data_IF_995830041044
#
_entry.id   IF_995830041044
#
_cell.length_a   1.000
_cell.length_b   1.000
_cell.length_c   1.000
_cell.angle_alpha   90.00
_cell.angle_beta   90.00
_cell.angle_gamma   90.00
#
_symmetry.space_group_name_H-M   'P 1'
#
loop_
_entity.id
_entity.type
_entity.pdbx_description
1 polymer ?
#
# COMPACT_ATOMS: atom_id res chain seq x y z
N UNK A 1 -16.98 20.29 20.27
CA UNK A 1 -17.16 19.46 19.24
C UNK A 1 -15.47 18.82 18.76
N UNK A 2 -15.52 17.31 19.06
CA UNK A 2 -13.83 16.84 18.88
C UNK A 2 -13.87 17.33 17.24
N UNK A 3 -12.78 17.81 17.01
CA UNK A 3 -11.73 18.52 15.47
C UNK A 3 -11.30 16.99 14.82
N UNK A 4 -12.41 16.09 15.28
CA UNK A 4 -11.69 14.15 14.80
C UNK A 4 -11.76 14.28 13.29
N UNK A 5 -11.27 14.39 12.35
CA UNK A 5 -11.00 14.57 10.94
C UNK A 5 -12.23 13.44 10.60
N UNK A 6 -11.60 12.09 11.18
CA UNK A 6 -12.46 11.10 10.29
C UNK A 6 -13.95 11.07 11.00
N UNK A 7 -14.82 11.71 11.58
CA UNK A 7 -15.75 11.13 12.02
C UNK A 7 -17.21 10.70 11.30
N UNK A 8 -17.09 9.36 10.96
CA UNK A 8 -18.53 8.76 10.46
C UNK A 8 -19.16 8.38 11.38
N UNK A 9 -19.58 9.01 12.44
CA UNK A 9 -20.84 8.59 13.78
C UNK A 9 -22.04 9.37 13.28
N UNK A 10 -21.55 10.86 13.18
CA UNK A 10 -22.88 11.83 12.66
C UNK A 10 -23.64 11.51 11.10
N UNK A 11 -22.75 11.47 10.09
CA UNK A 11 -23.09 11.02 8.95
C UNK A 11 -23.84 9.60 8.93
N UNK A 12 -23.16 8.19 9.66
CA UNK A 12 -24.27 6.70 9.77
C UNK A 12 -25.62 7.20 10.62
N UNK A 13 -25.64 7.86 11.61
CA UNK A 13 -26.73 8.55 12.32
C UNK A 13 -27.80 9.31 11.67
N UNK A 14 -27.26 10.50 10.44
CA UNK A 14 -28.39 11.04 9.45
C UNK A 14 -28.24 9.91 8.34
N UNK A 15 -27.90 9.19 7.78
CA UNK A 15 -28.05 8.09 6.91
C UNK A 15 -28.90 6.83 7.29
N UNK A 16 -28.91 6.53 8.25
CA UNK A 16 -29.89 5.91 9.24
C UNK A 16 -31.68 6.32 9.08
N UNK A 17 -31.73 7.81 9.20
CA UNK A 17 -33.02 7.79 8.88
C UNK A 17 -33.53 7.62 7.20
N UNK A 18 -33.00 7.55 6.50
CA UNK A 18 -32.88 7.27 5.19
C UNK A 18 -32.99 5.80 4.94
N UNK A 19 -32.03 4.81 5.82
CA UNK A 19 -32.28 3.57 5.16
C UNK A 19 -33.85 2.86 5.69
N UNK A 20 -34.57 3.52 6.47
CA UNK A 20 -36.27 3.20 6.27
C UNK A 20 -36.95 3.32 5.14
N UNK A 21 -36.30 3.75 3.99
CA UNK A 21 -36.90 4.04 2.74
C UNK A 21 -36.57 2.78 1.75
N UNK A 22 -35.50 2.44 2.31
CA UNK A 22 -34.77 0.62 1.94
C UNK A 22 -34.80 -0.62 2.54
N UNK A 23 -35.18 -0.10 3.75
CA UNK A 23 -35.09 -1.08 4.76
C UNK A 23 -36.27 -1.82 5.31
N UNK A 24 -36.70 -2.77 5.74
CA UNK A 24 -37.74 -2.96 6.86
C UNK A 24 -37.22 -2.25 8.23
N UNK A 25 -38.25 -2.21 8.95
CA UNK A 25 -38.44 -1.21 10.34
C UNK A 25 -37.50 -1.66 11.47
N UNK A 26 -37.04 -3.54 11.36
CA UNK A 26 -36.73 -4.03 12.07
C UNK A 26 -35.20 -4.13 11.87
N UNK A 27 -34.46 -4.47 10.82
CA UNK A 27 -33.16 -4.20 9.72
C UNK A 27 -33.15 -2.88 10.18
N UNK A 28 -33.86 -1.57 9.88
CA UNK A 28 -33.28 -0.29 10.78
C UNK A 28 -32.87 -0.01 12.73
N UNK A 29 -33.66 -0.62 13.02
CA UNK A 29 -33.32 -0.52 14.60
C UNK A 29 -32.08 -1.23 14.54
N UNK A 30 -31.72 -2.64 14.12
CA UNK A 30 -30.83 -3.13 14.17
C UNK A 30 -29.23 -2.54 13.73
N UNK A 31 -29.62 -1.54 12.79
CA UNK A 31 -27.80 -0.93 11.81
C UNK A 31 -27.74 0.13 12.90
N UNK A 32 -29.45 0.67 13.85
CA UNK A 32 -28.94 1.63 14.77
C UNK A 32 -28.43 1.64 15.91
N UNK A 33 -28.81 0.47 16.63
CA UNK A 33 -27.70 -0.45 17.61
C UNK A 33 -26.76 -0.65 17.43
N UNK A 34 -26.15 -1.10 16.47
CA UNK A 34 -24.64 -0.81 15.59
C UNK A 34 -23.69 0.34 14.73
N UNK A 35 -24.41 1.11 15.50
CA UNK A 35 -23.73 2.38 15.04
C UNK A 35 -22.09 2.94 15.91
N UNK A 36 -22.92 2.73 17.28
CA UNK A 36 -21.24 2.77 18.09
C UNK A 36 -20.20 2.16 17.78
N UNK A 37 -20.84 0.64 17.28
CA UNK A 37 -19.74 -0.77 17.11
C UNK A 37 -19.08 -0.55 15.55
N UNK A 38 -20.06 0.14 15.05
CA UNK A 38 -19.60 0.46 13.22
C UNK A 38 -18.65 1.63 13.26
N UNK A 39 -18.85 2.78 14.30
CA UNK A 39 -17.26 3.89 14.10
C UNK A 39 -16.01 3.59 15.10
N UNK A 40 -16.45 2.29 15.69
CA UNK A 40 -15.32 1.98 16.21
C UNK A 40 -14.50 0.69 15.18
N UNK A 41 -15.01 0.05 14.43
CA UNK A 41 -15.13 -0.74 13.91
C UNK A 41 -14.11 0.15 12.75
N UNK A 42 -14.88 0.99 11.99
CA UNK A 42 -14.23 2.27 10.80
C UNK A 42 -12.80 2.66 11.63
N UNK A 43 -12.71 2.81 12.80
CA UNK A 43 -11.44 2.97 12.96
C UNK A 43 -10.08 2.26 13.15
N UNK A 44 -10.31 1.34 13.44
CA UNK A 44 -9.67 -0.27 13.79
C UNK A 44 -9.91 -0.87 12.22
N UNK A 45 -10.22 -0.89 11.45
CA UNK A 45 -10.32 -1.65 10.04
C UNK A 45 -8.84 -1.29 9.77
N UNK A 46 -8.21 -2.94 9.39
CA UNK A 46 -6.68 -3.05 8.80
C UNK A 46 -7.41 -2.59 7.09
N UNK A 47 -6.58 -1.50 6.60
CA UNK A 47 -6.28 -1.46 5.27
C UNK A 47 -5.52 -1.90 4.49
N UNK A 48 -4.40 -1.82 5.20
CA UNK A 48 -3.03 -2.38 4.61
C UNK A 48 -1.92 -2.96 5.58
N UNK A 49 -1.45 -4.00 5.26
CA UNK A 49 -0.99 -5.04 5.70
C UNK A 49 -0.47 -4.67 7.14
N UNK A 50 0.10 -5.55 8.37
CA UNK A 50 0.34 -5.40 9.27
C UNK A 50 2.20 -5.35 9.46
N UNK A 51 3.23 -5.16 10.60
CA UNK A 51 4.26 -5.00 10.26
C UNK A 51 4.32 -6.92 10.00
N UNK A 52 3.57 -7.54 10.73
CA UNK A 52 3.66 -8.84 10.57
C UNK A 52 3.50 -9.46 9.71
N UNK A 53 2.95 -9.15 8.44
CA UNK A 53 2.77 -8.98 7.11
C UNK A 53 3.53 -8.68 6.31
N UNK A 54 3.82 -7.98 6.58
CA UNK A 54 5.45 -7.19 5.85
C UNK A 54 6.32 -7.67 6.21
N UNK A 55 7.12 -8.35 7.35
CA UNK A 55 7.70 -9.31 7.45
C UNK A 55 7.53 -10.57 6.67
N UNK A 56 6.90 -11.53 6.66
CA UNK A 56 6.54 -12.61 6.69
C UNK A 56 6.32 -12.73 5.23
N UNK A 57 5.37 -11.87 4.76
CA UNK A 57 5.08 -12.25 2.89
C UNK A 57 6.06 -11.08 2.04
N UNK A 58 5.69 -10.17 2.54
CA UNK A 58 6.44 -9.09 1.84
C UNK A 58 8.51 -8.93 1.77
N UNK A 59 8.85 -9.49 2.70
CA UNK A 59 9.98 -9.21 3.04
C UNK A 59 10.24 -10.76 3.24
N UNK A 60 10.00 -11.80 2.84
CA UNK A 60 9.97 -13.19 3.25
C UNK A 60 11.33 -13.34 2.36
N UNK A 61 12.37 -14.57 2.85
CA UNK A 61 13.50 -14.77 2.96
C UNK A 61 13.42 -15.84 1.67
N UNK A 62 12.32 -16.48 1.16
CA UNK A 62 12.09 -17.32 -0.34
C UNK A 62 12.18 -16.01 -1.21
N UNK A 63 12.00 -14.80 -1.01
CA UNK A 63 11.72 -13.49 -2.03
C UNK A 63 13.26 -12.40 -2.12
N UNK A 64 13.32 -12.59 -1.01
CA UNK A 64 14.67 -11.66 -0.12
C UNK A 64 15.39 -12.07 0.42
N UNK A 65 16.43 -12.54 0.18
CA UNK A 65 16.96 -13.82 0.90
C UNK A 65 18.13 -13.02 1.90
N UNK A 66 18.52 -11.54 1.32
CA UNK A 66 19.54 -11.01 1.71
C UNK A 66 19.04 -9.62 2.28
N UNK A 67 20.08 -8.90 3.50
CA UNK A 67 19.08 -7.50 4.24
C UNK A 67 19.30 -6.37 2.93
N UNK A 68 20.09 -6.42 2.01
CA UNK A 68 20.21 -5.46 0.66
C UNK A 68 19.14 -5.72 0.13
N UNK A 69 18.55 -6.97 -0.21
CA UNK A 69 17.25 -6.89 -1.00
C UNK A 69 15.97 -7.02 -0.19
N UNK A 70 15.94 -6.62 1.09
CA UNK A 70 14.93 -6.62 2.14
C UNK A 70 14.91 -4.85 1.94
N UNK A 71 15.99 -4.72 2.33
CA UNK A 71 16.25 -2.89 2.45
C UNK A 71 15.44 -2.15 0.89
N UNK A 72 15.76 -2.44 -0.17
CA UNK A 72 15.54 -2.15 -1.37
C UNK A 72 13.82 -2.33 -2.01
N UNK A 73 13.69 -3.48 -1.54
CA UNK A 73 12.02 -3.75 -1.16
C UNK A 73 11.48 -2.62 -0.42
N UNK A 74 11.98 -2.44 1.12
CA UNK A 74 11.54 -1.38 1.52
C UNK A 74 11.46 -0.35 1.18
N UNK A 75 12.14 -0.22 0.26
CA UNK A 75 12.51 1.73 -0.43
C UNK A 75 11.51 1.48 -1.70
N UNK A 76 11.16 0.36 -2.15
CA UNK A 76 10.34 0.19 -2.98
C UNK A 76 8.65 0.22 -2.61
N UNK A 77 8.36 -0.30 -1.16
CA UNK A 77 7.23 -0.38 -0.42
C UNK A 77 6.87 1.54 0.07
N UNK A 78 7.62 1.95 0.60
CA UNK A 78 7.96 3.06 1.03
C UNK A 78 7.36 4.30 -0.14
N UNK A 79 7.75 4.28 -0.90
CA UNK A 79 7.63 5.24 -2.10
C UNK A 79 5.99 4.80 -2.74
N UNK A 80 5.68 3.52 -3.08
CA UNK A 80 4.51 3.56 -3.47
C UNK A 80 3.35 4.17 -1.97
N UNK A 81 3.28 4.01 -1.28
CA UNK A 81 2.73 4.61 -0.40
C UNK A 81 3.42 6.00 -0.12
N UNK A 82 3.99 6.74 -0.37
CA UNK A 82 4.48 8.27 -0.27
C UNK A 82 3.86 8.54 -1.85
N UNK A 83 4.13 8.23 -2.78
CA UNK A 83 3.04 8.80 -4.09
C UNK A 83 1.76 8.70 -3.64
N UNK A 84 1.41 7.44 -3.33
CA UNK A 84 0.11 7.30 -3.12
C UNK A 84 -0.24 8.58 -2.35
N UNK A 85 -0.04 8.58 -0.88
CA UNK A 85 -0.28 10.00 -0.25
C UNK A 85 -0.07 11.03 -0.55
N UNK A 86 0.64 11.37 -1.83
CA UNK A 86 0.96 12.57 -2.42
C UNK A 86 -0.59 13.08 -3.47
N UNK A 87 -0.53 12.06 -4.17
CA UNK A 87 -1.97 12.09 -4.77
C UNK A 87 -3.19 12.23 -4.21
N UNK A 88 -3.79 11.67 -3.16
CA UNK A 88 -4.63 11.31 -2.33
C UNK A 88 -4.55 13.24 -1.24
N UNK A 89 -3.46 13.67 -1.39
CA UNK A 89 -3.65 14.56 -1.30
C UNK A 89 -4.02 15.82 -2.34
N UNK A 90 -4.31 15.49 -3.24
CA UNK A 90 -4.09 16.40 -4.26
C UNK A 90 -5.78 16.42 -4.34
N UNK A 91 -6.54 14.76 -4.31
CA UNK A 91 -7.58 14.75 -4.55
C UNK A 91 -8.60 15.36 -3.35
N UNK A 92 -8.13 14.78 -2.21
CA UNK A 92 -8.67 15.84 -0.86
C UNK A 92 -8.82 17.05 -0.78
N UNK A 93 -8.15 17.92 -1.34
CA UNK A 93 -7.94 19.10 -1.78
C UNK A 93 -8.98 20.03 -3.04
N UNK A 94 -8.84 18.95 -4.08
CA UNK A 94 -10.26 19.11 -5.22
C UNK A 94 -11.48 18.90 -4.46
N UNK A 95 -11.93 17.80 -3.39
CA UNK A 95 -13.01 17.91 -3.23
C UNK A 95 -13.37 18.33 -1.94
N UNK A 96 -12.66 19.09 -1.28
CA UNK A 96 -12.62 20.76 -0.52
C UNK A 96 -13.50 21.36 -1.40
N UNK A 97 -12.82 21.87 -2.28
CA UNK A 97 -13.00 22.51 -3.51
C UNK A 97 -14.87 22.25 -4.32
N UNK A 98 -14.88 21.12 -4.58
CA UNK A 98 -16.08 20.31 -4.90
C UNK A 98 -17.18 20.80 -3.56
N UNK A 99 -16.58 20.27 -2.42
CA UNK A 99 -17.42 20.78 -0.99
C UNK A 99 -18.19 21.88 -0.65
N UNK A 100 -17.34 22.98 -1.36
CA UNK A 100 -17.51 24.88 -1.38
C UNK A 100 -18.14 24.81 -2.80
N UNK A 101 -18.06 24.50 -3.74
CA UNK A 101 -19.42 24.67 -4.77
C UNK A 101 -20.69 24.08 -4.32
N UNK A 102 -20.56 22.75 -3.94
CA UNK A 102 -21.83 21.93 -3.72
C UNK A 102 -23.02 23.17 -2.87
N UNK A 103 -22.27 23.76 -1.97
CA UNK A 103 -22.59 24.46 -0.73
C UNK A 103 -23.03 25.97 -0.97
N UNK A 104 -22.73 26.47 -2.22
CA UNK A 104 -22.37 27.80 -3.07
C UNK A 104 -23.72 27.39 -3.96
N UNK A 105 -24.15 26.43 -4.65
CA UNK A 105 -25.18 26.35 -5.78
C UNK A 105 -26.14 26.06 -4.49
N UNK A 106 -26.26 25.07 -3.63
CA UNK A 106 -27.57 24.44 -2.73
C UNK A 106 -27.79 25.78 -1.85
N UNK A 107 -27.23 26.79 -1.54
CA UNK A 107 -27.87 28.15 -0.70
C UNK A 107 -28.56 28.96 -2.33
N UNK A 108 -28.34 29.05 -3.42
CA UNK A 108 -28.40 29.36 -4.62
C UNK A 108 -29.88 29.01 -5.57
N UNK A 109 -29.92 27.36 -4.83
CA UNK A 109 -30.73 26.76 -5.58
C UNK A 109 -32.53 27.00 -4.94
N UNK A 110 -33.34 27.69 -5.69
CA UNK A 110 -34.72 27.78 -5.19
C UNK A 110 -35.74 26.41 -5.10
N UNK A 111 -35.18 25.56 -6.31
CA UNK A 111 -35.90 24.44 -6.33
C UNK A 111 -36.20 23.57 -5.28
N UNK A 112 -36.74 23.23 -4.59
CA UNK A 112 -37.10 21.97 -3.37
C UNK A 112 -36.13 20.75 -3.34
N UNK A 113 -36.28 20.54 -4.77
CA UNK A 113 -35.98 18.80 -5.35
C UNK A 113 -34.59 18.92 -5.86
N UNK A 114 -34.23 20.14 -6.26
CA UNK A 114 -32.80 20.56 -6.62
C UNK A 114 -31.99 20.43 -5.36
N UNK A 115 -32.84 21.17 -4.39
CA UNK A 115 -31.83 21.69 -3.40
C UNK A 115 -31.57 20.37 -2.65
N UNK A 116 -32.74 19.46 -2.47
CA UNK A 116 -32.56 18.06 -1.81
C UNK A 116 -31.63 17.27 -2.44
N UNK A 117 -31.47 16.99 -3.85
CA UNK A 117 -30.14 16.26 -4.71
C UNK A 117 -28.89 16.77 -4.43
N UNK A 118 -29.03 17.79 -3.96
CA UNK A 118 -27.25 18.78 -3.93
C UNK A 118 -27.14 18.63 -2.75
N UNK A 119 -27.96 18.52 -1.62
CA UNK A 119 -27.53 17.73 -0.05
C UNK A 119 -27.42 16.38 -0.02
N UNK A 120 -27.48 15.77 -1.04
CA UNK A 120 -27.43 14.30 -1.00
C UNK A 120 -26.20 13.98 -1.59
N UNK A 121 -25.89 14.61 -2.87
CA UNK A 121 -24.49 15.02 -3.50
C UNK A 121 -23.42 15.36 -2.19
N UNK A 122 -23.70 16.60 -1.67
CA UNK A 122 -22.86 16.66 -0.27
C UNK A 122 -22.46 16.23 0.61
N UNK A 123 -23.59 15.48 0.90
CA UNK A 123 -23.18 14.65 2.11
C UNK A 123 -22.56 13.25 1.59
N UNK A 124 -22.43 12.82 0.41
CA UNK A 124 -21.41 11.43 -0.50
C UNK A 124 -20.22 12.14 -0.47
N UNK A 125 -19.94 13.89 -0.77
CA UNK A 125 -18.56 14.04 -0.75
C UNK A 125 -17.88 14.07 0.78
N UNK A 126 -18.74 14.40 1.41
CA UNK A 126 -18.59 14.40 2.69
C UNK A 126 -17.96 13.28 3.66
N UNK A 127 -18.55 11.88 3.06
CA UNK A 127 -18.86 11.09 3.76
C UNK A 127 -16.95 10.36 2.70
N UNK A 128 -16.87 11.00 1.79
CA UNK A 128 -15.80 10.46 0.45
C UNK A 128 -14.62 11.03 1.39
N UNK A 129 -14.93 12.30 1.64
CA UNK A 129 -13.37 13.01 2.36
C UNK A 129 -13.46 12.08 4.04
N UNK A 130 -13.93 11.56 4.82
CA UNK A 130 -13.78 10.91 5.88
C UNK A 130 -12.79 9.49 5.63
N UNK A 131 -13.60 9.24 4.59
CA UNK A 131 -12.46 7.78 3.37
C UNK A 131 -11.50 8.44 3.18
N UNK A 132 -11.53 9.27 3.11
CA UNK A 132 -10.17 9.68 2.35
C UNK A 132 -8.74 10.23 3.51
N UNK A 133 -9.34 10.70 4.57
CA UNK A 133 -8.63 11.20 5.79
C UNK A 133 -8.26 9.72 6.52
N UNK A 134 -8.99 8.77 6.29
CA UNK A 134 -8.85 7.54 6.82
C UNK A 134 -7.69 6.60 6.00
N UNK A 135 -7.85 7.06 4.85
CA UNK A 135 -6.73 6.46 4.10
C UNK A 135 -5.28 6.92 3.84
N UNK A 136 -5.29 8.34 4.47
CA UNK A 136 -4.22 8.93 5.22
C UNK A 136 -3.39 9.09 5.82
N UNK A 137 -4.22 8.57 7.11
CA UNK A 137 -3.44 7.61 8.41
C UNK A 137 -2.60 6.90 8.32
N UNK A 138 -3.41 5.66 7.60
CA UNK A 138 -2.90 4.38 7.67
C UNK A 138 -1.75 4.45 6.44
N UNK A 139 -1.54 5.34 5.13
CA UNK A 139 -0.87 5.24 4.26
C UNK A 139 0.27 5.93 4.97
N UNK A 140 0.25 6.77 5.78
CA UNK A 140 1.16 7.30 6.52
C UNK A 140 1.95 6.37 7.43
N UNK A 141 1.11 5.88 8.41
CA UNK A 141 1.40 4.77 8.91
C UNK A 141 2.15 3.79 7.96
N UNK A 142 1.94 3.40 6.70
CA UNK A 142 2.77 2.33 6.13
C UNK A 142 3.72 2.76 5.93
N UNK A 143 4.22 4.57 5.39
CA UNK A 143 5.33 4.85 5.11
C UNK A 143 6.73 5.13 6.38
N UNK A 144 5.64 5.26 7.41
CA UNK A 144 6.49 5.14 8.85
C UNK A 144 7.04 3.87 8.99
N UNK A 145 6.52 2.45 9.13
CA UNK A 145 6.84 1.22 8.98
C UNK A 145 8.12 0.98 8.36
N UNK A 146 7.52 1.12 6.48
CA UNK A 146 8.61 1.48 6.16
C UNK A 146 10.44 1.69 6.19
N UNK A 147 10.15 2.64 7.05
CA UNK A 147 11.14 3.48 7.09
C UNK A 147 11.84 3.08 8.08
N UNK A 148 11.20 2.22 8.70
CA UNK A 148 11.79 1.40 10.53
C UNK A 148 12.42 0.41 10.14
N UNK A 149 11.46 -0.63 9.15
CA UNK A 149 12.12 -1.96 8.72
C UNK A 149 13.95 -1.41 7.51
N UNK A 150 13.26 -0.63 6.93
CA UNK A 150 14.25 0.50 5.76
C UNK A 150 15.94 0.12 6.64
N UNK A 151 15.68 0.93 8.06
CA UNK A 151 16.73 1.00 8.61
C UNK A 151 17.27 -0.08 9.51
N UNK A 152 16.17 -0.80 10.02
CA UNK A 152 16.48 -2.36 10.20
C UNK A 152 17.61 -3.54 9.57
N UNK A 153 17.30 -3.07 8.27
CA UNK A 153 18.25 -3.83 7.15
C UNK A 153 18.85 -3.13 6.95
N UNK A 154 19.53 -2.05 6.79
CA UNK A 154 20.77 -1.29 6.94
C UNK A 154 21.77 -1.91 7.69
N UNK A 155 22.86 -2.62 7.36
CA UNK A 155 23.56 -2.95 8.29
C UNK A 155 25.15 -2.42 7.86
N UNK A 156 24.85 -1.78 6.93
CA UNK A 156 26.48 -1.04 6.29
C UNK A 156 26.86 -1.44 5.83
N UNK A 157 26.88 -2.73 5.30
CA UNK A 157 27.80 -4.04 4.23
C UNK A 157 27.27 -3.92 2.72
N UNK A 158 26.28 -2.70 2.66
CA UNK A 158 25.66 -3.18 0.87
C UNK A 158 25.83 -1.36 0.37
N UNK A 159 25.54 -1.50 -0.97
CA UNK A 159 25.54 0.05 -1.69
C UNK A 159 24.09 0.74 -1.81
N UNK A 160 23.71 1.32 -1.16
CA UNK A 160 22.46 2.34 -0.94
C UNK A 160 21.78 2.96 -1.82
N UNK A 161 22.73 3.96 -2.86
CA UNK A 161 22.60 4.35 -3.90
C UNK A 161 22.34 3.08 -5.10
N UNK A 162 23.05 2.31 -5.59
CA UNK A 162 22.53 2.02 -6.79
C UNK A 162 22.07 0.09 -6.61
N UNK A 163 20.88 -0.05 -6.54
CA UNK A 163 20.28 -0.94 -6.59
C UNK A 163 20.25 -2.41 -7.02
N UNK A 164 20.95 -1.80 -8.17
CA UNK A 164 21.54 -3.04 -8.98
C UNK A 164 22.59 -4.05 -8.78
N UNK A 165 23.50 -3.52 -7.90
CA UNK A 165 24.72 -3.86 -7.49
C UNK A 165 24.52 -5.10 -6.43
N UNK A 166 23.32 -5.45 -5.67
CA UNK A 166 22.81 -6.62 -4.85
C UNK A 166 22.12 -8.04 -5.72
N UNK A 167 21.83 -7.38 -6.65
CA UNK A 167 20.35 -8.01 -7.34
C UNK A 167 21.04 -9.04 -7.59
N UNK A 168 22.04 -9.85 -8.57
CA UNK A 168 22.64 -10.95 -8.76
C UNK A 168 22.90 -11.82 -7.66
N UNK A 169 23.47 -11.45 -6.91
CA UNK A 169 23.81 -12.03 -5.21
C UNK A 169 22.29 -12.62 -4.69
N UNK A 170 21.62 -11.56 -4.88
CA UNK A 170 20.17 -11.94 -3.91
C UNK A 170 19.45 -13.13 -4.68
N UNK A 171 19.07 -12.89 -6.21
CA UNK A 171 18.45 -13.50 -7.55
C UNK A 171 19.23 -14.85 -7.01
N UNK A 172 20.73 -15.24 -7.25
CA UNK A 172 21.22 -16.40 -6.93
C UNK A 172 21.00 -17.29 -5.70
N UNK A 173 20.57 -16.57 -4.90
CA UNK A 173 20.31 -17.29 -3.46
C UNK A 173 18.36 -17.86 -3.18
N UNK A 174 17.94 -16.67 -3.96
CA UNK A 174 16.94 -17.26 -4.09
C UNK A 174 16.27 -18.39 -5.07
N UNK A 175 17.22 -18.38 -6.12
CA UNK A 175 16.77 -19.33 -7.28
C UNK A 175 17.71 -20.47 -6.82
N UNK A 176 18.54 -20.60 -5.66
CA UNK A 176 18.89 -21.83 -4.86
C UNK A 176 17.90 -22.38 -4.14
N UNK A 177 17.04 -21.41 -3.51
CA UNK A 177 16.26 -21.63 -2.55
C UNK A 177 15.15 -22.17 -3.27
N UNK A 178 14.62 -21.86 -4.69
CA UNK A 178 14.01 -22.40 -5.58
C UNK A 178 13.91 -23.75 -5.81
N UNK A 179 15.39 -24.23 -6.35
CA UNK A 179 15.70 -25.09 -6.68
C UNK A 179 15.68 -26.35 -5.74
N UNK A 180 15.95 -26.29 -4.10
CA UNK A 180 16.13 -26.76 -3.51
C UNK A 180 14.46 -27.22 -3.16
N UNK A 181 13.41 -26.81 -3.55
CA UNK A 181 12.27 -27.47 -3.63
C UNK A 181 11.91 -28.10 -4.78
N UNK A 182 12.62 -28.33 -5.54
CA UNK A 182 12.09 -29.19 -6.86
C UNK A 182 12.30 -30.56 -6.26
N UNK A 183 10.83 -31.69 -6.26
CA UNK A 183 11.03 -32.68 -6.51
C UNK A 183 10.92 -33.64 -7.66
N UNK A 184 11.29 -34.69 -7.90
CA UNK A 184 10.58 -35.83 -9.37
C UNK A 184 9.31 -35.23 -9.56
N UNK A 185 8.15 -35.09 -8.98
CA UNK A 185 7.09 -33.90 -9.61
C UNK A 185 6.82 -33.17 -9.85
N UNK A 186 7.97 -32.22 -10.44
CA UNK A 186 8.42 -30.48 -10.34
C UNK A 186 7.85 -30.96 -11.92
N UNK A 187 6.81 -29.91 -12.43
CA UNK A 187 6.89 -30.09 -14.44
C UNK A 187 8.38 -29.28 -14.96
N UNK A 188 8.39 -29.95 -15.91
CA UNK A 188 9.52 -29.66 -16.49
C UNK A 188 9.58 -28.23 -17.06
N UNK A 189 9.12 -27.56 -17.37
CA UNK A 189 8.89 -26.64 -17.37
C UNK A 189 9.72 -25.52 -16.56
N UNK A 190 9.17 -25.56 -14.82
CA UNK A 190 9.27 -25.08 -13.62
C UNK A 190 11.11 -25.98 -13.41
N UNK A 191 11.26 -26.67 -13.71
CA UNK A 191 12.45 -26.76 -13.69
C UNK A 191 13.78 -26.20 -14.40
N UNK A 192 13.48 -25.82 -15.88
CA UNK A 192 14.04 -25.40 -17.01
C UNK A 192 14.42 -24.23 -16.41
N UNK A 193 13.12 -23.28 -16.43
CA UNK A 193 13.04 -22.12 -15.99
C UNK A 193 14.12 -21.95 -14.59
N UNK A 194 13.65 -22.85 -13.48
CA UNK A 194 14.79 -22.39 -12.45
C UNK A 194 16.39 -22.41 -12.74
N UNK A 195 16.25 -23.63 -13.23
CA UNK A 195 17.96 -24.16 -13.63
C UNK A 195 18.59 -23.13 -14.49
N UNK A 196 17.97 -23.19 -15.81
CA UNK A 196 18.33 -22.06 -16.58
C UNK A 196 18.89 -20.72 -16.23
N UNK A 197 17.76 -19.87 -15.27
CA UNK A 197 18.37 -18.77 -14.44
C UNK A 197 19.24 -18.79 -13.62
N UNK A 198 19.61 -20.06 -12.65
CA UNK A 198 20.58 -20.32 -12.02
C UNK A 198 21.95 -20.12 -12.47
N UNK A 199 22.00 -21.30 -13.59
CA UNK A 199 22.81 -21.41 -14.43
C UNK A 199 23.51 -19.95 -15.04
N UNK A 200 22.87 -19.25 -15.58
CA UNK A 200 23.10 -17.91 -16.22
C UNK A 200 23.30 -16.78 -15.08
N UNK A 201 22.48 -17.28 -13.67
CA UNK A 201 23.12 -16.06 -12.96
C UNK A 201 24.66 -16.84 -12.55
N UNK A 202 25.30 -17.40 -12.60
CA UNK A 202 26.51 -18.05 -12.30
C UNK A 202 27.20 -17.64 -12.97
N UNK A 203 26.97 -17.74 -14.42
CA UNK A 203 27.76 -17.68 -15.52
C UNK A 203 28.01 -15.99 -15.31
N UNK A 204 27.19 -15.02 -15.32
CA UNK A 204 27.49 -13.87 -15.68
C UNK A 204 28.06 -13.12 -14.34
N UNK A 205 27.90 -13.85 -12.67
CA UNK A 205 28.38 -13.35 -11.79
C UNK A 205 30.15 -13.99 -12.10
N UNK A 206 30.34 -14.55 -12.44
CA UNK A 206 31.53 -15.17 -12.89
C UNK A 206 32.79 -14.64 -13.78
N UNK A 207 31.69 -14.02 -15.03
CA UNK A 207 32.03 -13.38 -16.08
C UNK A 207 32.22 -11.64 -15.76
N UNK A 208 31.93 -11.25 -14.51
CA UNK A 208 31.87 -10.16 -14.06
C UNK A 208 30.68 -8.85 -14.95
N UNK A 209 29.99 -9.63 -16.11
CA UNK A 209 29.14 -9.33 -16.95
C UNK A 209 28.18 -7.94 -16.34
N UNK A 210 27.57 -8.42 -15.17
CA UNK A 210 26.96 -6.93 -14.31
C UNK A 210 27.20 -6.27 -13.26
N UNK A 211 29.18 -6.37 -13.46
CA UNK A 211 29.80 -5.46 -12.84
C UNK A 211 29.50 -4.00 -13.74
N UNK A 212 29.68 -2.65 -12.65
CA UNK A 212 29.47 -1.44 -13.42
C UNK A 212 30.79 -1.16 -14.41
N UNK A 213 30.26 -0.67 -15.51
CA UNK A 213 31.81 -0.54 -16.23
C UNK A 213 32.24 0.75 -16.14
N UNK A 214 33.84 0.48 -15.40
CA UNK A 214 34.67 1.48 -15.13
C UNK A 214 35.31 0.76 -13.79
N UNK A 215 35.33 -0.32 -13.34
CA UNK A 215 36.09 -1.54 -12.46
C UNK A 215 36.77 -2.18 -13.87
N UNK A 216 36.99 -2.05 -14.80
CA UNK A 216 37.97 -2.88 -15.68
C UNK A 216 38.83 -3.06 -15.17
N UNK A 217 39.10 -4.51 -14.72
CA UNK A 217 40.08 -5.24 -14.36
C UNK A 217 41.28 -4.40 -14.79
N UNK A 218 42.51 -4.03 -13.59
CA UNK A 218 43.50 -3.73 -13.48
C UNK A 218 43.91 -5.41 -13.79
N UNK A 219 43.97 -5.73 -15.10
CA UNK A 219 44.63 -7.76 -15.63
C UNK A 219 45.77 -7.11 -15.25
N UNK A 220 46.14 -8.21 -14.15
CA UNK A 220 47.60 -9.13 -14.07
C UNK A 220 48.54 -8.25 -15.17
N UNK A 221 49.10 -7.44 -15.01
CA UNK A 221 50.54 -7.17 -15.42
C UNK A 221 51.65 -8.50 -15.39
N UNK A 222 52.00 -9.34 -15.91
CA UNK A 222 53.12 -10.11 -15.95
C UNK A 222 54.11 -9.73 -15.30
#
# INVERSE_FOLDING_TARGET
>A
MSKEKRNIQTLAKTQSKYLTGILDEEDVKQFKSLIPELKDTWKKKQMFRTETEMRFSVLSDNKYPTKAAKYWQCVREQNTHFENLMHLSFDARKNDVEIEKIRDKISKEKNKLEKQLLQIELEEKIYGKASMELVAKHRMREVATWSKLKKEFDDGKFDKEDVNTHQAKSYMLRLQHQKATLTPGSSQPEVFNVLGQLDTLNRVIKDGELLPKGKENKKLKK
#
